data_IF_087961912179
#
_entry.id   IF_087961912179
#
_cell.length_a   1.000
_cell.length_b   1.000
_cell.length_c   1.000
_cell.angle_alpha   90.00
_cell.angle_beta   90.00
_cell.angle_gamma   90.00
#
_symmetry.space_group_name_H-M   'P 1'
#
loop_
_entity.id
_entity.type
_entity.pdbx_description
1 polymer ?
#
# COMPACT_ATOMS: atom_id res chain seq x y z
N UNK A 1 4.64 -27.43 0.33
CA UNK A 1 5.09 -26.28 1.30
C UNK A 1 4.60 -25.65 1.53
N UNK A 2 4.22 -25.36 3.41
CA UNK A 2 2.74 -24.56 3.47
C UNK A 2 3.06 -23.20 2.68
N UNK A 3 1.66 -22.72 2.23
CA UNK A 3 1.74 -21.29 1.64
C UNK A 3 2.10 -20.52 2.47
N UNK A 4 3.16 -19.92 2.19
CA UNK A 4 3.57 -18.71 3.05
C UNK A 4 2.27 -17.63 3.03
N UNK A 5 1.91 -16.87 4.52
CA UNK A 5 1.32 -16.48 4.42
C UNK A 5 1.54 -14.60 4.73
N UNK A 6 1.05 -13.45 4.39
CA UNK A 6 1.28 -12.42 4.61
C UNK A 6 0.48 -11.42 5.83
N UNK A 7 0.44 -10.53 6.64
CA UNK A 7 -0.13 -10.25 7.18
C UNK A 7 0.13 -8.14 6.96
N UNK A 8 -0.65 -7.88 6.58
CA UNK A 8 -0.19 -6.23 5.90
C UNK A 8 -0.95 -5.24 6.69
N UNK A 9 -0.13 -4.34 7.41
CA UNK A 9 -0.90 -3.09 8.33
C UNK A 9 -0.17 -1.73 7.71
N UNK A 10 -0.47 -0.69 7.59
CA UNK A 10 -0.27 0.50 7.16
C UNK A 10 -0.79 1.53 8.30
N UNK A 11 -0.12 2.79 8.32
CA UNK A 11 -1.06 4.48 8.97
C UNK A 11 -1.11 3.47 10.56
N UNK A 12 -0.06 3.61 11.24
CA UNK A 12 -0.37 2.73 12.25
C UNK A 12 -1.13 3.92 13.59
N UNK A 13 -2.41 3.07 13.83
CA UNK A 13 -3.38 4.63 14.50
C UNK A 13 -2.63 4.55 16.31
N UNK A 14 -1.22 4.48 16.79
CA UNK A 14 -0.99 4.73 18.08
C UNK A 14 -1.93 5.44 18.77
N UNK A 15 -2.40 5.32 20.06
CA UNK A 15 -2.99 6.17 21.13
C UNK A 15 -4.58 6.32 20.75
N UNK A 16 -5.26 6.02 19.34
CA UNK A 16 -6.32 6.39 18.98
C UNK A 16 -7.20 5.12 19.93
N UNK A 17 -8.32 5.78 20.30
CA UNK A 17 -9.33 4.75 20.78
C UNK A 17 -9.45 3.33 19.29
N UNK A 18 -9.91 2.44 19.89
CA UNK A 18 -9.82 1.12 18.90
C UNK A 18 -11.64 1.38 18.30
N UNK A 19 -11.82 1.73 17.33
CA UNK A 19 -13.03 1.32 16.61
C UNK A 19 -13.98 0.04 16.97
N UNK A 20 -14.81 0.18 17.83
CA UNK A 20 -15.46 -0.97 18.53
C UNK A 20 -15.32 -1.66 19.77
N UNK A 21 -14.06 -1.36 19.81
CA UNK A 21 -14.05 -2.29 21.20
C UNK A 21 -14.11 -1.23 22.34
N UNK A 22 -15.30 -1.86 23.71
CA UNK A 22 -15.56 -0.77 24.85
C UNK A 22 -14.24 -0.77 25.60
N UNK A 23 -13.60 0.83 25.45
CA UNK A 23 -12.42 1.21 26.56
C UNK A 23 -10.90 0.98 25.86
N UNK A 24 -10.50 0.54 24.98
CA UNK A 24 -9.12 0.09 24.81
C UNK A 24 -8.51 1.56 23.56
N UNK A 25 -7.09 1.88 23.90
CA UNK A 25 -6.22 2.81 23.18
C UNK A 25 -5.61 1.69 22.40
N UNK A 26 -5.27 1.99 21.01
CA UNK A 26 -4.38 1.37 19.87
C UNK A 26 -2.55 1.04 20.86
N UNK A 27 -2.48 -0.07 20.93
CA UNK A 27 -1.31 -0.59 21.58
C UNK A 27 -0.54 -1.44 20.90
N UNK A 28 0.34 -1.91 21.26
CA UNK A 28 1.49 -3.02 20.36
C UNK A 28 0.46 -4.44 20.46
N UNK A 29 0.15 -4.69 21.99
CA UNK A 29 -1.07 -5.81 21.98
C UNK A 29 -2.30 -5.80 20.97
N UNK A 30 -2.47 -4.83 20.49
CA UNK A 30 -3.59 -4.71 19.52
C UNK A 30 -3.26 -5.16 18.08
N UNK A 31 -2.31 -4.83 18.19
CA UNK A 31 -1.64 -5.63 16.60
C UNK A 31 -0.97 -7.33 16.88
N UNK A 32 -0.31 -7.15 18.20
CA UNK A 32 -0.03 -8.44 18.47
C UNK A 32 -1.27 -9.80 18.54
N UNK A 33 -1.98 -9.14 18.73
CA UNK A 33 -3.07 -10.35 18.82
C UNK A 33 -3.67 -10.71 17.78
N UNK A 34 -3.46 -10.10 16.45
CA UNK A 34 -3.76 -9.99 15.16
C UNK A 34 -3.07 -10.88 14.19
N UNK A 35 -1.49 -10.96 15.20
CA UNK A 35 -0.78 -11.87 14.53
C UNK A 35 -0.58 -12.81 15.20
N UNK A 36 -1.41 -12.87 16.20
CA UNK A 36 -1.27 -14.63 16.88
C UNK A 36 -2.36 -14.89 16.31
N UNK A 37 -3.79 -14.86 15.96
CA UNK A 37 -4.70 -14.77 15.95
C UNK A 37 -4.63 -15.52 13.78
N UNK A 38 -3.97 -14.26 13.36
CA UNK A 38 -3.62 -15.25 11.80
C UNK A 38 -2.57 -15.88 12.01
N UNK A 39 -1.69 -16.12 12.40
CA UNK A 39 -0.20 -16.79 12.15
C UNK A 39 0.47 -16.49 11.20
N UNK A 40 0.82 -15.11 10.94
CA UNK A 40 1.36 -15.21 9.05
C UNK A 40 3.12 -15.38 9.55
N UNK A 41 3.40 -15.79 8.48
CA UNK A 41 5.06 -15.66 8.48
C UNK A 41 6.00 -14.65 8.45
N UNK A 42 5.07 -13.67 7.52
CA UNK A 42 5.20 -12.33 7.35
C UNK A 42 4.72 -11.15 7.67
N UNK A 43 4.98 -10.30 8.49
CA UNK A 43 4.24 -8.86 8.53
C UNK A 43 4.39 -7.66 7.76
N UNK A 44 3.53 -7.16 7.00
CA UNK A 44 4.12 -6.11 6.30
C UNK A 44 3.92 -4.02 7.16
N UNK A 45 4.21 -3.77 6.78
CA UNK A 45 4.29 -2.53 7.36
C UNK A 45 4.57 -1.49 6.28
N UNK A 46 3.53 -0.92 5.95
CA UNK A 46 3.28 -0.28 4.09
C UNK A 46 3.42 1.28 4.35
N UNK A 47 4.39 1.87 5.50
CA UNK A 47 4.59 3.07 5.74
C UNK A 47 3.94 3.74 6.52
N UNK A 48 3.95 5.14 7.21
CA UNK A 48 3.24 5.67 8.51
C UNK A 48 3.35 4.62 9.83
N UNK A 49 4.20 3.75 10.34
CA UNK A 49 4.39 3.17 11.19
C UNK A 49 4.65 3.51 12.65
N UNK A 50 6.02 3.73 12.48
CA UNK A 50 6.73 4.37 13.11
C UNK A 50 7.04 6.07 13.50
N UNK A 51 5.90 6.80 12.58
CA UNK A 51 4.98 7.92 12.99
C UNK A 51 3.72 8.57 12.24
N UNK A 52 2.76 8.64 12.59
CA UNK A 52 1.68 8.99 11.81
C UNK A 52 0.89 9.58 12.39
N UNK A 53 0.04 10.94 11.10
CA UNK A 53 -0.95 11.71 12.25
C UNK A 53 -2.17 11.15 12.50
N UNK A 54 -2.53 9.59 11.56
CA UNK A 54 -3.77 9.05 12.01
C UNK A 54 -3.63 8.66 13.63
N UNK A 55 -2.45 8.89 14.61
CA UNK A 55 -1.81 9.10 15.60
C UNK A 55 -1.83 10.58 16.15
N UNK A 56 -2.78 10.48 17.33
CA UNK A 56 -3.08 11.77 17.54
C UNK A 56 -2.30 11.78 19.11
N UNK A 57 -1.25 11.10 19.45
CA UNK A 57 -0.33 10.30 20.60
C UNK A 57 0.80 11.42 20.51
N UNK A 58 0.67 11.40 22.04
CA UNK A 58 2.03 12.02 22.49
C UNK A 58 3.32 11.55 23.04
N UNK A 59 2.91 10.08 22.33
CA UNK A 59 4.25 8.64 23.01
C UNK A 59 5.41 8.95 21.81
N UNK A 60 6.44 8.60 22.13
CA UNK A 60 7.61 7.79 21.05
C UNK A 60 6.99 6.74 20.40
N UNK A 61 6.60 7.23 19.15
CA UNK A 61 5.85 6.07 18.16
C UNK A 61 6.97 5.14 17.45
N UNK A 62 8.22 5.77 17.13
CA UNK A 62 9.25 4.74 16.94
C UNK A 62 9.36 3.92 18.34
N UNK A 63 9.40 4.34 19.45
CA UNK A 63 10.06 3.10 20.53
C UNK A 63 9.04 2.61 20.55
N UNK A 64 7.86 2.40 20.54
CA UNK A 64 6.17 1.81 20.28
C UNK A 64 6.38 1.03 19.02
N UNK A 65 6.54 0.99 17.50
CA UNK A 65 6.83 0.57 16.99
C UNK A 65 7.92 -0.50 16.93
N UNK A 66 9.11 0.00 17.12
CA UNK A 66 10.62 -0.89 17.94
C UNK A 66 10.06 -2.00 18.62
N UNK A 67 9.39 -1.50 20.01
CA UNK A 67 8.88 -2.56 20.63
C UNK A 67 8.07 -3.43 20.02
N UNK A 68 6.74 -3.63 19.05
CA UNK A 68 5.81 -4.29 18.17
C UNK A 68 7.38 -5.11 17.23
N UNK A 69 8.33 -4.80 16.32
CA UNK A 69 8.75 -5.56 15.80
C UNK A 69 9.69 -6.21 16.46
N UNK A 70 10.14 -6.14 17.48
CA UNK A 70 11.36 -7.01 18.39
C UNK A 70 10.33 -7.86 18.75
N UNK A 71 9.53 -7.64 19.10
CA UNK A 71 7.92 -8.90 19.69
C UNK A 71 7.66 -9.81 18.72
N UNK A 72 7.34 -9.53 17.47
CA UNK A 72 6.94 -10.40 16.31
C UNK A 72 8.07 -10.67 15.96
N UNK A 73 9.79 -10.14 15.77
CA UNK A 73 10.88 -10.94 15.43
C UNK A 73 11.04 -12.05 16.43
N UNK A 74 11.10 -11.92 17.79
CA UNK A 74 11.16 -12.66 18.54
C UNK A 74 10.35 -13.87 18.58
N UNK A 75 9.13 -13.76 17.91
CA UNK A 75 8.36 -15.03 17.94
C UNK A 75 9.06 -15.45 16.33
N UNK A 76 9.84 -15.21 15.97
CA UNK A 76 10.36 -16.07 14.67
C UNK A 76 9.58 -15.46 13.39
N UNK A 77 9.10 -14.53 13.35
CA UNK A 77 8.24 -14.12 11.70
C UNK A 77 9.04 -12.44 11.22
N UNK A 78 8.98 -12.50 10.20
CA UNK A 78 9.74 -11.58 9.53
C UNK A 78 8.75 -10.82 9.40
N UNK A 79 9.30 -9.41 9.73
CA UNK A 79 8.59 -8.07 9.32
C UNK A 79 9.32 -7.07 7.93
N UNK A 80 8.74 -7.07 6.92
CA UNK A 80 8.49 -6.16 5.97
C UNK A 80 8.32 -4.27 6.66
N UNK A 81 8.94 -3.26 6.37
CA UNK A 81 9.10 -2.56 6.29
C UNK A 81 9.38 -1.36 5.33
N UNK A 82 8.37 -0.13 5.02
CA UNK A 82 8.88 0.71 4.59
C UNK A 82 8.87 2.06 4.67
N UNK A 83 9.40 3.19 4.35
CA UNK A 83 9.07 4.81 5.02
C UNK A 83 8.18 4.84 4.17
N UNK A 84 6.85 5.46 5.49
CA UNK A 84 6.23 6.82 4.92
C UNK A 84 6.23 8.25 5.06
N UNK A 85 5.64 8.97 4.51
CA UNK A 85 6.11 10.51 4.88
C UNK A 85 5.86 11.26 5.59
N UNK A 86 5.59 10.29 7.00
CA UNK A 86 5.39 10.58 8.44
C UNK A 86 6.54 10.10 8.97
N UNK A 87 7.20 9.15 9.04
CA UNK A 87 8.00 8.13 9.98
C UNK A 87 8.98 8.96 10.25
N UNK A 88 9.63 9.72 9.47
CA UNK A 88 10.84 10.66 9.87
C UNK A 88 10.41 12.04 10.21
N UNK A 89 9.07 12.23 10.58
CA UNK A 89 9.51 13.81 10.94
C UNK A 89 9.78 14.41 12.19
N UNK A 90 10.03 13.26 13.07
CA UNK A 90 11.24 13.33 14.22
C UNK A 90 12.42 13.31 14.08
N UNK A 91 12.74 13.16 13.52
CA UNK A 91 14.04 12.73 12.65
C UNK A 91 14.73 11.15 13.40
N UNK A 92 13.98 10.40 13.98
CA UNK A 92 13.99 9.26 14.55
C UNK A 92 14.00 7.79 13.95
N UNK A 93 13.28 8.13 12.27
CA UNK A 93 13.65 6.78 11.49
C UNK A 93 15.03 5.90 11.58
N UNK A 94 15.73 6.37 11.38
CA UNK A 94 17.53 5.74 11.50
C UNK A 94 16.95 4.77 12.11
N UNK A 95 16.49 4.69 13.63
CA UNK A 95 16.65 3.55 14.53
C UNK A 95 16.12 2.61 13.78
N UNK A 96 14.60 2.81 13.02
CA UNK A 96 14.09 1.66 12.43
C UNK A 96 15.33 0.94 11.57
N UNK A 97 16.19 1.61 10.36
CA UNK A 97 16.89 1.04 10.05
C UNK A 97 17.90 0.25 10.52
N UNK A 98 18.64 0.99 11.63
CA UNK A 98 19.28 0.24 12.29
C UNK A 98 19.47 -1.02 13.13
N UNK A 99 17.94 -1.23 13.68
CA UNK A 99 17.23 -2.07 13.91
C UNK A 99 16.66 -3.49 12.62
N UNK A 100 16.40 -2.54 11.76
CA UNK A 100 16.63 -3.77 10.28
C UNK A 100 18.15 -4.38 10.19
N UNK A 101 19.26 -3.61 10.14
CA UNK A 101 20.51 -4.23 10.00
C UNK A 101 21.62 -4.86 11.44
N UNK A 102 20.26 -5.20 12.28
CA UNK A 102 21.10 -5.81 13.04
C UNK A 102 19.73 -7.03 13.66
N UNK A 103 19.08 -7.39 12.80
CA UNK A 103 17.77 -8.55 13.04
C UNK A 103 18.02 -9.53 11.18
N UNK A 104 17.81 -10.50 11.37
CA UNK A 104 17.32 -11.42 10.63
C UNK A 104 16.02 -10.68 10.17
N UNK A 105 15.33 -10.98 10.94
CA UNK A 105 13.76 -11.20 10.73
C UNK A 105 13.14 -9.74 10.46
N UNK A 106 14.28 -8.38 9.97
CA UNK A 106 13.78 -6.85 10.18
C UNK A 106 13.97 -6.68 9.10
N UNK A 107 13.34 -6.56 8.26
CA UNK A 107 13.76 -6.08 7.08
C UNK A 107 13.25 -4.56 6.37
N UNK A 108 13.62 -3.53 6.29
CA UNK A 108 14.02 -2.62 5.70
C UNK A 108 14.14 -1.91 4.55
N UNK A 109 12.95 -2.04 3.44
CA UNK A 109 13.10 -1.91 1.89
C UNK A 109 12.85 -1.06 1.08
N UNK A 110 12.58 0.30 1.89
CA UNK A 110 12.53 1.46 1.19
C UNK A 110 13.51 1.39 -0.01
N UNK A 111 12.91 1.47 -1.00
CA UNK A 111 13.68 1.60 -2.52
C UNK A 111 14.65 0.61 -2.82
N UNK A 112 14.28 -0.75 -2.50
CA UNK A 112 15.37 -2.13 -2.20
C UNK A 112 14.48 -3.17 -2.42
N UNK A 113 14.58 -3.94 -3.17
CA UNK A 113 13.91 -4.99 -3.57
C UNK A 113 15.05 -6.46 -3.07
N UNK A 114 14.14 -7.29 -1.88
CA UNK A 114 14.20 -8.04 -1.42
C UNK A 114 13.68 -9.35 -1.21
N UNK A 115 14.13 -10.87 -1.08
CA UNK A 115 13.64 -12.07 -0.94
C UNK A 115 13.53 -12.33 0.42
N UNK A 116 12.32 -12.67 1.06
CA UNK A 116 11.71 -13.36 2.37
C UNK A 116 11.06 -14.66 2.10
N UNK A 117 11.25 -15.33 2.29
CA UNK A 117 10.04 -16.61 2.58
C UNK A 117 10.11 -17.10 1.21
N UNK A 118 10.75 -16.75 0.05
CA UNK A 118 10.52 -17.32 -1.54
C UNK A 118 9.66 -16.02 -1.85
N UNK A 119 9.27 -15.32 -1.57
CA UNK A 119 8.47 -13.63 -1.76
C UNK A 119 9.34 -12.56 -1.76
N UNK A 120 9.68 -12.28 -3.32
CA UNK A 120 10.19 -11.51 -3.97
C UNK A 120 9.41 -10.10 -3.72
N UNK A 121 10.25 -9.40 -2.38
CA UNK A 121 9.32 -8.02 -2.41
C UNK A 121 9.87 -6.83 -3.09
N UNK A 122 9.28 -5.81 -3.43
CA UNK A 122 9.80 -4.33 -3.98
C UNK A 122 9.21 -2.86 -2.80
N UNK A 123 10.22 -2.60 -1.84
CA UNK A 123 9.76 -1.44 -1.03
C UNK A 123 9.43 0.06 -1.68
N UNK A 124 8.48 0.47 -2.19
CA UNK A 124 8.59 1.66 -2.84
C UNK A 124 7.87 2.87 -1.82
N UNK A 125 8.88 3.78 -1.34
CA UNK A 125 8.83 4.88 -0.16
C UNK A 125 8.10 6.09 -1.26
N UNK A 126 7.28 6.98 0.15
CA UNK A 126 6.26 7.87 -0.56
C UNK A 126 7.17 8.79 -1.33
N UNK A 127 6.03 9.00 -2.53
CA UNK A 127 6.95 10.46 -3.31
C UNK A 127 7.70 9.49 -4.83
N UNK A 128 8.78 8.48 -4.46
CA UNK A 128 9.16 7.51 -5.34
C UNK A 128 8.78 7.08 -6.27
N UNK A 129 7.24 6.52 -6.03
CA UNK A 129 6.41 5.72 -7.13
C UNK A 129 6.86 5.85 -8.70
N UNK A 130 6.91 6.86 -9.38
CA UNK A 130 7.39 7.54 -10.20
C UNK A 130 8.63 6.63 -10.87
N UNK A 131 9.56 7.42 -10.27
CA UNK A 131 11.34 6.85 -10.38
C UNK A 131 11.15 5.65 -10.52
N UNK A 132 11.00 4.57 -9.88
CA UNK A 132 10.81 3.28 -9.53
C UNK A 132 10.00 2.38 -10.58
N UNK A 133 8.59 2.96 -10.75
CA UNK A 133 8.08 2.87 -12.17
C UNK A 133 8.71 2.65 -13.46
N UNK A 134 9.86 3.73 -13.40
CA UNK A 134 10.51 3.38 -14.41
C UNK A 134 11.93 2.51 -14.27
N UNK A 135 12.48 2.37 -13.34
CA UNK A 135 13.63 1.80 -13.09
C UNK A 135 13.35 0.16 -12.67
N UNK A 136 12.56 0.22 -12.45
CA UNK A 136 12.45 -1.29 -12.07
C UNK A 136 12.54 -2.53 -12.78
N UNK A 137 13.89 -3.71 -12.14
CA UNK A 137 14.52 -4.29 -13.31
C UNK A 137 13.48 -6.02 -12.91
N UNK A 138 12.93 -6.51 -14.03
CA UNK A 138 12.59 -7.59 -13.38
C UNK A 138 11.26 -7.88 -12.25
N UNK A 139 10.09 -9.03 -12.75
CA UNK A 139 9.31 -9.11 -11.77
C UNK A 139 9.72 -9.14 -10.58
N UNK A 140 8.47 -8.97 -9.62
CA UNK A 140 8.40 -8.91 -8.19
C UNK A 140 7.00 -9.29 -7.97
N UNK A 141 7.05 -10.14 -6.46
CA UNK A 141 5.83 -10.87 -6.03
C UNK A 141 5.11 -9.90 -5.68
N UNK A 142 5.80 -8.60 -4.84
CA UNK A 142 4.52 -7.84 -3.86
C UNK A 142 5.51 -6.80 -4.10
N UNK A 143 4.32 -5.70 -4.19
CA UNK A 143 5.42 -4.31 -4.27
C UNK A 143 4.45 -3.58 -2.59
N UNK A 144 5.50 -3.55 -2.05
CA UNK A 144 5.18 -2.62 -0.60
C UNK A 144 5.40 -1.14 -0.96
N UNK A 145 4.33 -0.54 -0.76
CA UNK A 145 4.47 1.12 -1.12
C UNK A 145 3.61 1.89 0.16
N UNK A 146 3.56 3.26 0.11
CA UNK A 146 3.06 4.07 0.64
C UNK A 146 2.68 5.39 -0.36
N UNK A 147 1.76 5.55 -0.85
CA UNK A 147 1.76 5.96 -1.59
C UNK A 147 0.19 6.69 -1.94
N UNK A 148 0.79 8.20 -1.99
CA UNK A 148 -0.91 8.94 -2.18
C UNK A 148 -1.17 8.69 -3.20
N UNK A 149 -2.48 8.87 -3.34
CA UNK A 149 -3.81 9.11 -4.49
C UNK A 149 -3.39 9.36 -5.69
N UNK A 150 -2.86 9.87 -5.74
CA UNK A 150 -2.60 10.63 -7.10
C UNK A 150 -0.97 10.12 -8.15
N UNK A 151 -0.32 9.40 -7.19
CA UNK A 151 0.78 8.50 -7.58
C UNK A 151 0.85 7.06 -7.68
N UNK A 152 -0.60 6.43 -7.41
CA UNK A 152 -0.48 5.52 -7.17
C UNK A 152 -0.71 4.85 -8.53
N UNK A 153 -1.16 5.41 -9.43
CA UNK A 153 -0.85 5.02 -10.86
C UNK A 153 0.32 4.55 -11.23
N UNK A 154 1.20 5.18 -10.70
CA UNK A 154 2.70 4.86 -11.21
C UNK A 154 3.10 3.29 -10.77
N UNK A 155 2.19 2.55 -9.67
CA UNK A 155 2.24 1.46 -9.20
C UNK A 155 2.26 0.18 -10.03
N UNK A 156 1.09 0.58 -11.07
CA UNK A 156 0.27 -0.10 -11.98
C UNK A 156 1.78 -0.36 -13.03
N UNK A 157 2.54 0.22 -13.47
CA UNK A 157 3.06 -0.08 -14.39
C UNK A 157 4.62 -0.56 -13.82
N UNK A 158 4.47 -1.48 -12.16
CA UNK A 158 5.56 -1.92 -11.83
C UNK A 158 5.40 -3.32 -12.30
N UNK A 159 6.29 -4.41 -12.53
CA UNK A 159 6.45 -5.72 -13.17
C UNK A 159 5.97 -6.56 -11.46
N UNK A 160 4.72 -6.22 -10.81
CA UNK A 160 4.33 -7.11 -9.64
C UNK A 160 2.80 -7.90 -9.64
N UNK A 161 3.03 -8.92 -9.34
CA UNK A 161 1.97 -9.40 -8.92
C UNK A 161 0.80 -8.76 -8.31
N UNK A 162 1.41 -8.31 -6.99
CA UNK A 162 0.39 -7.77 -6.16
C UNK A 162 0.44 -6.64 -5.93
N UNK A 163 0.13 -5.61 -5.04
CA UNK A 163 0.40 -4.46 -4.93
C UNK A 163 -0.39 -3.89 -3.49
N UNK A 164 0.64 -3.55 -2.33
CA UNK A 164 0.46 -3.24 -1.22
C UNK A 164 0.75 -1.93 -0.81
N UNK A 165 -0.26 -0.68 -0.76
CA UNK A 165 -0.29 0.56 -0.09
C UNK A 165 -0.82 0.79 0.88
N UNK A 166 -0.36 2.00 1.84
CA UNK A 166 -0.43 2.84 2.53
C UNK A 166 -1.26 3.93 2.34
N UNK A 167 -1.30 4.95 3.49
CA UNK A 167 -1.90 6.49 2.95
C UNK A 167 -3.01 6.94 3.48
N UNK A 168 -3.57 6.98 2.11
CA UNK A 168 -5.42 7.31 2.38
C UNK A 168 -5.68 6.65 1.29
N UNK A 169 -7.13 5.97 1.32
CA UNK A 169 -8.26 5.78 0.47
C UNK A 169 -7.63 3.82 0.52
N UNK A 170 -8.75 3.51 0.96
CA UNK A 170 -8.98 1.85 1.49
C UNK A 170 -9.41 1.54 0.06
N UNK A 171 -9.05 0.46 -0.65
CA UNK A 171 -9.51 -0.40 -1.71
C UNK A 171 -8.62 -1.65 -1.86
N UNK A 172 -9.94 -2.54 -2.08
CA UNK A 172 -9.22 -4.12 -2.63
C UNK A 172 -9.91 -4.23 -4.08
N UNK A 173 -9.16 -4.76 -5.03
CA UNK A 173 -9.47 -4.83 -6.64
C UNK A 173 -8.53 -5.75 -7.20
N UNK A 174 -9.14 -6.11 -8.57
CA UNK A 174 -8.39 -6.37 -9.19
C UNK A 174 -7.82 -5.37 -10.25
N UNK A 175 -6.98 -4.95 -10.92
CA UNK A 175 -6.41 -3.53 -11.47
C UNK A 175 -5.56 -4.12 -12.63
N UNK A 176 -5.85 -3.97 -13.54
CA UNK A 176 -4.41 -4.12 -14.74
C UNK A 176 -3.80 -5.52 -14.54
N UNK A 177 -4.41 -6.72 -14.15
CA UNK A 177 -4.13 -8.21 -13.86
C UNK A 177 -3.04 -8.41 -12.63
N UNK A 178 -3.42 -7.13 -11.86
CA UNK A 178 -2.65 -7.39 -10.56
C UNK A 178 -3.64 -7.26 -9.08
N UNK A 179 -3.59 -7.75 -8.66
CA UNK A 179 -3.91 -7.63 -7.24
C UNK A 179 -3.82 -6.20 -6.51
N UNK A 180 -4.62 -5.45 -6.22
CA UNK A 180 -3.94 -4.46 -5.03
C UNK A 180 -5.10 -3.97 -3.91
N UNK A 181 -4.34 -3.78 -3.15
CA UNK A 181 -4.83 -3.56 -1.47
C UNK A 181 -4.06 -1.88 -1.41
N UNK A 182 -5.10 -1.24 -0.73
CA UNK A 182 -4.84 0.04 -0.29
C UNK A 182 -5.10 0.35 1.15
N UNK A 183 -4.60 -0.34 2.21
CA UNK A 183 -4.41 -0.09 3.98
C UNK A 183 -5.17 2.00 3.63
N UNK A 184 -5.74 1.39 5.20
CA UNK A 184 -6.01 2.77 6.07
C UNK A 184 -5.44 2.64 7.60
N UNK A 185 -6.00 3.29 8.34
CA UNK A 185 -5.24 3.67 9.88
C UNK A 185 -5.30 1.81 10.21
N UNK A 186 -4.60 1.12 10.67
CA UNK A 186 -4.59 -0.34 11.34
C UNK A 186 -4.63 -0.02 12.63
N UNK A 187 -4.70 -0.74 13.52
CA UNK A 187 -5.38 -1.95 13.39
C UNK A 187 -6.64 -2.47 13.22
N UNK A 188 -7.74 -1.28 12.77
CA UNK A 188 -8.89 -1.38 12.30
C UNK A 188 -9.37 -2.01 11.09
N UNK A 189 -8.02 -1.56 10.11
CA UNK A 189 -7.93 -2.43 8.50
C UNK A 189 -6.70 -3.03 8.83
N UNK A 190 -6.45 -4.18 7.56
CA UNK A 190 -5.50 -4.76 7.59
C UNK A 190 -6.03 -5.41 6.35
N UNK A 191 -5.11 -6.68 5.85
CA UNK A 191 -5.18 -7.51 5.06
C UNK A 191 -4.01 -8.99 5.11
N UNK A 192 -5.04 -10.29 5.03
CA UNK A 192 -4.32 -11.49 5.00
C UNK A 192 -4.23 -11.43 3.61
N UNK A 193 -3.11 -11.97 3.23
CA UNK A 193 -2.96 -12.30 1.41
C UNK A 193 -1.72 -13.77 1.59
N UNK A 194 -2.33 -14.72 0.98
CA UNK A 194 -1.88 -16.07 1.18
C UNK A 194 -1.76 -16.40 -0.41
N UNK A 195 -0.27 -16.95 -0.12
CA UNK A 195 -0.16 -17.63 -1.42
C UNK A 195 -0.35 -19.03 -2.42
N UNK A 196 -1.71 -18.87 -3.16
CA UNK A 196 -1.70 -20.07 -4.09
C UNK A 196 -1.63 -20.26 -5.42
N UNK A 197 -2.30 -20.65 -6.21
CA UNK A 197 -2.03 -20.59 -7.45
C UNK A 197 -2.57 -18.99 -7.97
N UNK A 198 -2.18 -18.00 -7.22
CA UNK A 198 -1.78 -16.43 -7.46
C UNK A 198 -2.00 -16.28 -5.84
N UNK A 199 -2.89 -15.20 -5.81
CA UNK A 199 -3.17 -14.25 -4.22
C UNK A 199 -4.32 -13.99 -4.08
N UNK A 200 -4.92 -15.23 -3.21
CA UNK A 200 -6.11 -14.60 -2.05
C UNK A 200 -5.70 -13.70 -0.78
N UNK A 201 -6.72 -12.68 -1.11
CA UNK A 201 -6.91 -11.83 -0.35
C UNK A 201 -7.77 -11.36 0.61
N UNK A 202 -7.61 -11.54 1.89
CA UNK A 202 -8.54 -11.15 2.50
C UNK A 202 -8.61 -9.92 3.04
N UNK A 203 -9.25 -8.81 2.96
CA UNK A 203 -9.19 -7.45 2.87
C UNK A 203 -10.29 -6.48 4.26
N UNK A 204 -10.05 -6.44 5.60
CA UNK A 204 -10.56 -6.61 6.76
C UNK A 204 -10.91 -4.98 6.93
N UNK A 205 -12.10 -4.28 7.14
CA UNK A 205 -12.33 -2.68 7.47
C UNK A 205 -13.32 -2.83 8.29
N UNK A 206 -13.45 -2.83 9.92
CA UNK A 206 -14.44 -3.12 11.00
C UNK A 206 -14.79 -4.33 10.34
N UNK A 207 -16.50 -4.08 10.18
CA UNK A 207 -17.21 -5.56 10.38
C UNK A 207 -16.91 -6.42 8.49
N UNK A 208 -16.40 -5.21 7.62
CA UNK A 208 -16.68 -5.82 6.61
C UNK A 208 -15.22 -6.25 6.35
N UNK A 209 -15.46 -7.54 5.70
CA UNK A 209 -14.48 -8.29 5.31
C UNK A 209 -14.76 -8.55 3.80
N UNK A 210 -13.48 -8.17 2.98
CA UNK A 210 -13.77 -8.92 1.67
C UNK A 210 -12.19 -10.18 0.88
N UNK A 211 -12.94 -11.23 0.28
CA UNK A 211 -12.53 -12.03 -0.16
C UNK A 211 -12.37 -11.42 -1.53
N UNK A 212 -10.91 -11.12 -2.38
CA UNK A 212 -10.66 -11.41 -3.47
C UNK A 212 -9.57 -12.69 -3.81
N UNK A 213 -10.26 -13.02 -4.96
CA UNK A 213 -9.58 -14.60 -5.61
C UNK A 213 -8.57 -13.61 -7.08
N UNK A 214 -7.88 -14.36 -7.61
CA UNK A 214 -7.36 -13.95 -8.75
C UNK A 214 -8.70 -14.26 -9.65
N UNK A 215 -8.77 -13.51 -10.69
CA UNK A 215 -9.98 -13.85 -11.62
C UNK A 215 -10.87 -14.18 -11.66
N UNK A 216 -11.52 -14.35 -10.46
CA UNK A 216 -12.88 -14.06 -9.70
C UNK A 216 -13.35 -12.90 -9.12
N UNK A 217 -15.22 -12.73 -9.34
CA UNK A 217 -15.47 -11.73 -8.39
C UNK A 217 -15.14 -11.82 -6.91
N UNK A 218 -15.09 -10.72 -6.40
CA UNK A 218 -14.60 -11.01 -5.00
C UNK A 218 -16.15 -10.87 -4.47
N UNK A 219 -15.55 -11.62 -2.93
CA UNK A 219 -17.13 -12.30 -2.44
C UNK A 219 -16.69 -11.34 -0.51
N UNK A 220 -17.98 -10.56 -0.06
CA UNK A 220 -18.12 -9.55 0.95
C UNK A 220 -19.08 -9.88 1.87
N UNK A 221 -18.50 -9.83 3.13
CA UNK A 221 -19.56 -9.93 4.40
C UNK A 221 -19.46 -9.04 5.18
N UNK A 222 -20.35 -8.64 5.78
CA UNK A 222 -20.55 -8.07 7.04
C UNK A 222 -20.42 -6.39 6.37
N UNK A 223 -20.25 -6.26 5.07
CA UNK A 223 -20.26 -4.81 4.58
C UNK A 223 -21.73 -4.06 4.45
N UNK A 224 -21.31 -2.92 4.88
CA UNK A 224 -22.79 -1.74 4.51
C UNK A 224 -22.38 -1.71 3.07
N UNK A 225 -23.64 -1.73 1.85
CA UNK A 225 -23.32 -1.28 0.27
C UNK A 225 -22.60 -0.12 0.30
N UNK A 226 -22.67 1.08 1.26
CA UNK A 226 -21.83 2.53 0.63
C UNK A 226 -20.21 2.01 1.07
N UNK A 227 -19.95 1.77 1.83
CA UNK A 227 -18.64 1.02 2.24
C UNK A 227 -17.81 0.01 1.60
N UNK A 228 -19.02 -0.88 1.01
CA UNK A 228 -18.30 -2.37 0.27
C UNK A 228 -18.01 -1.39 -1.44
N UNK A 229 -18.99 -0.21 -1.72
CA UNK A 229 -18.54 0.66 -3.07
C UNK A 229 -16.85 1.25 -2.95
N UNK A 230 -17.13 1.86 -1.48
CA UNK A 230 -16.36 2.53 -1.24
C UNK A 230 -14.69 1.83 -1.25
N UNK A 231 -14.41 0.59 -0.55
CA UNK A 231 -13.92 -0.34 -0.38
C UNK A 231 -13.24 -0.83 -2.01
N UNK A 232 -13.85 -1.12 -3.05
CA UNK A 232 -13.90 -1.90 -4.14
C UNK A 232 -13.90 -0.63 -5.72
N UNK A 233 -14.85 0.26 -5.61
CA UNK A 233 -14.97 1.12 -6.60
C UNK A 233 -13.97 2.37 -6.37
N UNK A 234 -13.82 2.61 -5.07
CA UNK A 234 -12.81 4.21 -4.76
C UNK A 234 -13.87 4.90 -4.10
N UNK A 235 -13.16 6.37 -3.50
CA UNK A 235 -14.11 7.60 -4.10
C UNK A 235 -14.03 8.22 -4.70
N UNK A 236 -14.76 8.51 -5.57
CA UNK A 236 -15.00 9.72 -6.69
C UNK A 236 -15.95 9.12 -8.14
N UNK A 237 -15.50 10.62 -8.97
CA UNK A 237 -15.97 10.13 -10.28
C UNK A 237 -15.20 9.22 -10.92
N UNK A 238 -15.88 8.23 -11.80
CA UNK A 238 -14.89 6.91 -12.20
C UNK A 238 -14.40 6.30 -11.50
N UNK A 239 -14.34 4.56 -11.30
CA UNK A 239 -13.98 3.87 -10.41
C UNK A 239 -12.02 4.37 -10.76
N UNK A 240 -11.62 3.86 -9.64
CA UNK A 240 -10.37 4.19 -10.00
C UNK A 240 -9.92 3.10 -10.81
N UNK A 241 -10.09 1.54 -11.15
CA UNK A 241 -9.94 0.90 -11.82
C UNK A 241 -9.36 1.30 -13.41
N UNK A 242 -11.10 1.91 -13.65
CA UNK A 242 -11.11 2.73 -15.31
C UNK A 242 -10.45 3.99 -15.64
N UNK A 243 -9.74 4.55 -14.15
CA UNK A 243 -9.00 5.57 -14.23
C UNK A 243 -7.66 5.33 -14.71
N UNK A 244 -7.48 4.33 -13.74
CA UNK A 244 -5.72 3.81 -14.26
C UNK A 244 -5.50 3.05 -15.67
N UNK A 245 -6.51 2.73 -15.96
CA UNK A 245 -6.46 2.15 -17.22
C UNK A 245 -6.65 2.98 -18.60
N UNK A 246 -7.64 3.62 -18.03
CA UNK A 246 -7.51 4.98 -19.33
C UNK A 246 -6.37 5.91 -19.39
N UNK A 247 -5.60 6.13 -18.20
CA UNK A 247 -4.47 6.92 -18.38
C UNK A 247 -3.08 5.93 -18.91
N UNK A 248 -2.92 4.74 -18.47
CA UNK A 248 -1.71 3.77 -19.14
C UNK A 248 -2.05 4.04 -20.82
N UNK A 249 -3.45 4.10 -21.25
CA UNK A 249 -4.09 3.64 -22.53
C UNK A 249 -3.50 5.20 -23.34
N UNK A 250 -3.78 5.85 -22.39
CA UNK A 250 -3.44 7.55 -23.17
C UNK A 250 -1.80 8.00 -23.16
N UNK A 251 -1.05 7.25 -22.65
CA UNK A 251 0.80 6.99 -22.87
C UNK A 251 0.92 6.65 -24.47
N UNK A 252 0.00 5.97 -25.02
CA UNK A 252 0.39 5.45 -26.32
C UNK A 252 -0.13 6.33 -27.59
N UNK A 253 -1.62 6.44 -26.69
CA UNK A 253 -2.48 7.31 -27.63
C UNK A 253 -1.90 8.98 -28.00
N UNK A 254 -0.95 9.84 -27.15
CA UNK A 254 -0.56 10.88 -27.12
C UNK A 254 0.63 11.00 -28.45
N UNK A 255 1.23 9.36 -29.01
CA UNK A 255 1.86 9.70 -30.32
C UNK A 255 1.46 9.49 -31.82
N UNK A 256 0.06 8.82 -31.39
CA UNK A 256 -1.33 8.77 -32.26
C UNK A 256 -1.90 10.14 -32.70
N UNK A 257 -2.63 10.66 -31.56
CA UNK A 257 -3.73 11.63 -31.76
C UNK A 257 -3.65 12.70 -31.25
N UNK A 258 -2.20 13.03 -30.37
CA UNK A 258 -1.73 14.01 -29.76
C UNK A 258 -2.21 14.34 -28.85
N UNK A 259 -1.29 15.21 -28.17
CA UNK A 259 -1.29 15.44 -26.58
C UNK A 259 -2.72 16.00 -26.22
N UNK A 260 -3.41 17.09 -26.89
CA UNK A 260 -4.29 18.09 -26.37
C UNK A 260 -5.50 17.10 -26.53
N UNK A 261 -6.26 16.58 -27.66
CA UNK A 261 -6.76 15.44 -27.65
C UNK A 261 -7.47 14.61 -26.78
N UNK A 262 -5.97 13.68 -26.68
CA UNK A 262 -6.13 13.08 -25.42
C UNK A 262 -5.91 13.21 -23.74
N UNK A 263 -5.62 14.72 -23.66
CA UNK A 263 -6.18 15.42 -22.18
C UNK A 263 -7.56 15.80 -22.28
N UNK A 264 -7.99 16.03 -23.43
CA UNK A 264 -9.45 16.53 -23.40
C UNK A 264 -10.67 15.42 -23.13
N UNK A 265 -10.59 14.20 -23.90
CA UNK A 265 -10.89 12.98 -23.45
C UNK A 265 -10.81 12.70 -21.75
N UNK A 266 -9.90 12.38 -21.31
CA UNK A 266 -9.36 11.97 -19.86
C UNK A 266 -10.41 12.75 -19.33
N UNK A 267 -10.36 14.29 -19.24
CA UNK A 267 -10.83 15.17 -18.82
C UNK A 267 -12.49 14.98 -18.99
N UNK A 268 -12.83 15.00 -20.25
CA UNK A 268 -14.23 14.51 -20.38
C UNK A 268 -14.79 13.30 -19.65
N UNK A 269 -13.47 11.93 -19.23
CA UNK A 269 -14.21 10.96 -18.68
C UNK A 269 -14.00 11.25 -17.00
N UNK A 270 -13.86 12.67 -16.83
CA UNK A 270 -14.06 12.91 -15.03
C UNK A 270 -12.70 12.71 -14.25
N UNK A 271 -11.20 12.40 -15.13
CA UNK A 271 -10.11 12.26 -14.56
C UNK A 271 -9.47 13.58 -14.32
N UNK A 272 -9.09 13.51 -12.91
CA UNK A 272 -8.69 15.14 -11.76
C UNK A 272 -7.49 15.37 -13.47
N UNK A 273 -7.44 16.28 -13.47
CA UNK A 273 -6.85 16.97 -14.51
C UNK A 273 -5.33 17.12 -13.73
N UNK A 274 -4.86 17.29 -12.16
CA UNK A 274 -3.53 17.17 -11.41
C UNK A 274 -2.89 15.50 -11.94
N UNK A 275 -3.80 14.69 -11.78
CA UNK A 275 -3.62 12.94 -12.15
C UNK A 275 -3.20 12.84 -13.28
N UNK A 276 -3.88 13.45 -14.25
CA UNK A 276 -3.37 13.24 -15.49
C UNK A 276 -1.85 13.84 -15.85
N UNK A 277 -1.71 15.49 -15.83
CA UNK A 277 -0.68 15.66 -15.42
C UNK A 277 0.74 15.21 -14.59
N UNK A 278 0.38 14.14 -13.86
CA UNK A 278 1.71 13.46 -12.68
C UNK A 278 2.03 12.92 -13.96
N UNK A 279 0.85 11.86 -14.31
CA UNK A 279 1.15 10.99 -15.10
C UNK A 279 1.54 11.15 -16.37
N UNK A 280 1.09 11.74 -17.34
CA UNK A 280 1.66 11.87 -18.68
C UNK A 280 2.14 13.24 -18.30
N UNK A 281 2.27 14.40 -17.72
CA UNK A 281 3.36 15.26 -17.92
C UNK A 281 2.58 16.85 -17.51
N UNK A 282 2.83 17.86 -17.63
CA UNK A 282 2.52 19.08 -17.75
C UNK A 282 2.21 19.22 -19.29
N UNK A 283 1.25 20.33 -19.58
CA UNK A 283 1.11 21.02 -20.86
C UNK A 283 1.57 21.77 -20.96
N UNK A 284 2.34 21.73 -21.94
CA UNK A 284 3.20 22.70 -22.57
C UNK A 284 4.07 23.58 -21.15
N UNK A 285 5.29 22.90 -20.92
CA UNK A 285 6.90 23.34 -21.54
C UNK A 285 7.67 23.07 -22.43
N UNK A 286 7.89 23.95 -23.63
CA UNK A 286 8.73 23.38 -24.19
C UNK A 286 10.13 23.56 -23.88
N UNK A 287 10.75 21.90 -24.12
CA UNK A 287 11.97 21.19 -23.39
C UNK A 287 13.18 22.73 -23.24
N UNK A 288 13.23 22.92 -21.97
CA UNK A 288 14.37 23.69 -21.70
C UNK A 288 15.93 22.62 -22.77
N UNK A 289 16.41 22.75 -24.40
CA UNK A 289 17.45 22.75 -24.64
C UNK A 289 18.52 22.78 -23.70
N UNK A 290 18.66 21.93 -22.97
CA UNK A 290 20.14 21.38 -22.23
C UNK A 290 21.48 21.38 -23.13
N UNK A 291 21.87 23.02 -23.23
CA UNK A 291 22.85 23.52 -23.80
C UNK A 291 23.98 22.60 -22.72
#
# INVERSE_FOLDING_TARGET
MPATRVLAFSDLAWGTRERGAPGGRVEIGSFLRLVEEIDPGIVVFAGDAAYDRCSRSTLDETELFLGLLRAIAAAGRHCIVIEGNNDDTMGTYGRVREAAGASPYLHEISGEVQDVLGIRFLGVPTGRERRMARSAEGPVDIVVAHAPLANRVWLFDLPAACIITGHYGMMVAGITGKAYVALDCSPASYAVIDREEGWRIEYVAGPCRIDLRPGERFAATGCDPALLRDLTEGRGSLPYPDEVEALRRAKQEIAIEGREEVFGRLLGMGIKKTHIERYLGRRGVPGRRTR
#
